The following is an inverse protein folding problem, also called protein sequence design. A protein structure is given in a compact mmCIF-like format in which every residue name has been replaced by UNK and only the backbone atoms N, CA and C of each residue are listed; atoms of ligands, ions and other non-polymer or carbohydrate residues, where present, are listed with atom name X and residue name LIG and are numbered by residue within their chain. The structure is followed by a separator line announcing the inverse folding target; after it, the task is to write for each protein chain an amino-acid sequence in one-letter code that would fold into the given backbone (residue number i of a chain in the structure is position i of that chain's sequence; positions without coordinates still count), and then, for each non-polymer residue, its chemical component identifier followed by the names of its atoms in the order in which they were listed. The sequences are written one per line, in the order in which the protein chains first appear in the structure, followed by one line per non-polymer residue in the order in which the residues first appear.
data_IF_796389070920
#
_entry.id   IF_796389070920
#
_cell.length_a   1.000
_cell.length_b   1.000
_cell.length_c   1.000
_cell.angle_alpha   90.00
_cell.angle_beta   90.00
_cell.angle_gamma   90.00
#
_symmetry.space_group_name_H-M   'P 1'
#
loop_
_entity.id
_entity.type
_entity.pdbx_description
1 polymer ?
#
# COMPACT_ATOMS: atom_id res chain seq x y z
N UNK A 1 4.51 -16.02 6.04
CA UNK A 1 4.01 -14.93 6.61
C UNK A 1 4.26 -13.83 5.29
N UNK A 2 2.44 -13.70 5.05
CA UNK A 2 2.16 -12.65 4.27
C UNK A 2 2.50 -11.05 4.49
N UNK A 3 2.18 -10.29 3.82
CA UNK A 3 2.67 -8.60 3.82
C UNK A 3 0.98 -8.79 4.58
N UNK A 4 0.28 -9.05 4.53
CA UNK A 4 -1.14 -8.90 5.01
C UNK A 4 -1.24 -8.97 6.54
N UNK A 5 -0.39 -10.04 7.07
CA UNK A 5 -0.46 -10.34 8.62
C UNK A 5 0.55 -9.07 9.09
N UNK A 6 1.40 -8.48 8.39
CA UNK A 6 2.34 -7.39 8.86
C UNK A 6 1.90 -6.40 9.42
N UNK A 7 1.06 -6.20 7.61
CA UNK A 7 0.31 -4.00 7.58
C UNK A 7 -0.88 -4.31 8.53
N UNK A 8 -1.64 -5.73 9.07
CA UNK A 8 -2.91 -5.43 9.34
C UNK A 8 -3.58 -4.69 8.54
N UNK A 9 -3.60 -5.32 7.18
CA UNK A 9 -4.88 -4.51 6.28
C UNK A 9 -5.30 -6.29 5.25
N UNK A 10 -6.25 -6.71 5.26
CA UNK A 10 -7.02 -7.71 4.64
C UNK A 10 -5.94 -8.04 3.52
N UNK A 11 -6.05 -9.48 3.43
CA UNK A 11 -5.83 -9.80 1.62
C UNK A 11 -6.52 -9.12 0.43
N UNK A 12 -7.47 -9.11 1.02
CA UNK A 12 -8.56 -7.67 -0.39
C UNK A 12 -7.97 -6.18 -0.25
N UNK A 13 -7.70 -5.70 0.43
CA UNK A 13 -6.84 -4.76 0.07
C UNK A 13 -5.85 -4.82 -0.17
N UNK A 14 -4.55 -5.69 0.18
CA UNK A 14 -3.34 -5.68 -0.66
C UNK A 14 -3.95 -5.99 -2.33
N UNK A 15 -4.52 -6.46 -2.59
CA UNK A 15 -4.91 -7.07 -3.89
C UNK A 15 -5.28 -5.92 -4.66
N UNK A 16 -6.74 -4.86 -4.09
CA UNK A 16 -6.84 -3.54 -4.96
C UNK A 16 -5.77 -2.42 -4.99
N UNK A 17 -4.82 -2.80 -4.16
CA UNK A 17 -3.26 -2.19 -4.38
C UNK A 17 -2.33 -2.29 -5.21
N UNK A 18 -2.47 -4.17 -5.32
CA UNK A 18 -1.84 -4.44 -5.92
C UNK A 18 -1.75 -4.05 -7.62
N UNK A 19 -3.50 -4.17 -7.99
CA UNK A 19 -3.90 -4.00 -9.34
C UNK A 19 -4.29 -2.78 -9.69
N UNK A 20 -3.59 -1.32 -8.79
CA UNK A 20 -3.65 0.08 -9.07
C UNK A 20 -4.83 0.34 -9.07
N UNK A 21 -5.78 -0.36 -8.31
CA UNK A 21 -7.57 -0.27 -8.33
C UNK A 21 -7.99 0.82 -6.65
N UNK A 22 -6.70 1.22 -6.39
CA UNK A 22 -6.72 1.97 -4.86
C UNK A 22 -7.56 2.96 -5.43
N UNK A 23 -8.61 3.28 -4.46
CA UNK A 23 -9.28 4.83 -4.61
C UNK A 23 -8.73 6.01 -3.79
N UNK A 24 -8.37 5.64 -2.78
CA UNK A 24 -7.83 5.89 -1.70
C UNK A 24 -7.04 4.80 -0.26
N UNK A 25 -5.82 5.24 -0.14
CA UNK A 25 -5.10 4.46 1.40
C UNK A 25 -5.41 5.45 2.50
N UNK A 26 -5.25 5.07 3.51
CA UNK A 26 -5.00 5.71 4.92
C UNK A 26 -3.67 5.87 4.50
N UNK A 27 -3.55 7.08 6.14
CA UNK A 27 -1.54 6.95 5.64
C UNK A 27 -1.22 5.90 6.97
N UNK A 28 -1.90 5.58 7.81
CA UNK A 28 -1.20 4.49 8.62
C UNK A 28 -0.85 3.28 7.86
N UNK A 29 -1.70 3.13 6.88
CA UNK A 29 -1.36 2.00 5.51
C UNK A 29 -0.36 1.65 4.89
N UNK A 30 -0.43 3.12 4.77
CA UNK A 30 0.99 3.79 3.74
C UNK A 30 2.38 3.43 4.40
N UNK A 31 2.40 4.29 5.57
CA UNK A 31 3.56 4.03 6.57
C UNK A 31 3.71 1.98 6.78
N UNK A 32 3.01 1.72 6.95
CA UNK A 32 3.41 0.12 7.27
C UNK A 32 3.59 -0.06 6.17
N UNK A 33 3.32 0.00 4.86
CA UNK A 33 3.60 -0.56 3.57
C UNK A 33 5.30 0.29 3.35
N UNK A 34 5.65 1.39 3.77
CA UNK A 34 6.83 1.46 3.73
C UNK A 34 7.88 0.94 4.92
N UNK A 35 7.17 0.99 5.95
CA UNK A 35 8.22 0.43 7.17
C UNK A 35 8.49 -1.28 6.42
N UNK A 36 7.64 -1.97 5.82
CA UNK A 36 8.22 -3.33 5.87
C UNK A 36 8.61 -3.49 4.31
N UNK A 37 8.35 -2.86 3.36
CA UNK A 37 9.38 -2.70 1.93
C UNK A 37 10.26 -2.26 2.40
N UNK A 38 10.65 -1.38 3.38
CA UNK A 38 12.12 -0.12 3.62
C UNK A 38 11.83 0.48 2.01
N UNK A 39 10.84 1.53 1.74
CA UNK A 39 10.59 2.65 0.58
C UNK A 39 10.33 3.45 1.22
N UNK A 40 9.90 4.74 0.35
CA UNK A 40 9.48 6.36 0.83
C UNK A 40 8.39 6.06 0.60
N UNK A 41 7.16 6.76 0.63
CA UNK A 41 6.06 7.01 0.08
C UNK A 41 5.93 7.50 -1.54
N UNK A 42 7.19 8.03 -1.59
CA UNK A 42 7.08 8.61 -3.20
C UNK A 42 8.01 7.09 -4.58
N UNK A 43 8.29 6.26 -3.33
CA UNK A 43 8.54 5.14 -4.67
C UNK A 43 7.19 4.67 -4.56
N UNK A 44 5.91 4.86 -4.34
CA UNK A 44 4.68 3.99 -4.40
C UNK A 44 3.49 4.52 -4.89
N UNK A 45 3.66 5.80 -4.57
CA UNK A 45 2.74 7.03 -5.00
C UNK A 45 2.93 7.85 -6.03
N UNK A 46 2.53 7.86 -7.36
CA UNK A 46 2.65 8.83 -8.13
C UNK A 46 1.91 9.27 -9.09
N UNK A 47 1.63 10.78 -8.98
CA UNK A 47 0.66 11.98 -9.97
C UNK A 47 0.94 11.58 -10.95
N UNK A 48 -0.47 10.89 -11.59
CA UNK A 48 -0.57 10.96 -13.13
C UNK A 48 -2.01 11.98 -13.54
N UNK A 49 -1.64 12.54 -14.68
CA UNK A 49 -2.64 13.52 -15.07
C UNK A 49 -3.75 13.23 -15.86
N UNK A 50 -4.09 12.04 -15.92
CA UNK A 50 -5.32 11.15 -16.63
C UNK A 50 -6.18 12.55 -16.13
#
# INVERSE_FOLDING_TARGET
MELADKVGITQANISILKNNRAKAILFSTLEKICQILQCQPGDILEYTEE
#
